data_IF_948570558301
#
_entry.id   IF_948570558301
#
_cell.length_a   1.000
_cell.length_b   1.000
_cell.length_c   1.000
_cell.angle_alpha   90.00
_cell.angle_beta   90.00
_cell.angle_gamma   90.00
#
_symmetry.space_group_name_H-M   'P 1'
#
loop_
_entity.id
_entity.type
_entity.pdbx_description
1 polymer ?
#
# COMPACT_ATOMS: atom_id res chain seq x y z
N UNK A 1 -4.44 -3.53 18.91
CA UNK A 1 -4.29 -2.54 20.56
C UNK A 1 -4.39 -0.83 20.13
N UNK A 2 -4.78 -0.04 21.01
CA UNK A 2 -4.45 1.67 20.70
C UNK A 2 -3.42 1.91 21.75
N UNK A 3 -2.79 2.82 21.39
CA UNK A 3 -1.99 3.42 22.26
C UNK A 3 -2.55 3.76 23.90
N UNK A 4 -3.85 3.52 24.06
CA UNK A 4 -3.76 3.16 25.81
C UNK A 4 -3.51 2.09 26.39
N UNK A 5 -4.02 0.79 25.54
CA UNK A 5 -3.64 -0.06 25.66
C UNK A 5 -2.34 -0.53 25.69
N UNK A 6 -1.55 -0.16 24.94
CA UNK A 6 -0.46 -0.91 24.35
C UNK A 6 0.78 0.41 24.19
N UNK A 7 0.59 1.60 24.82
CA UNK A 7 1.44 2.58 24.34
C UNK A 7 2.19 2.40 22.69
N UNK A 8 2.16 3.47 22.18
CA UNK A 8 2.91 4.13 20.89
C UNK A 8 3.29 2.85 20.58
N UNK A 9 4.65 2.25 21.17
CA UNK A 9 5.05 1.01 20.22
C UNK A 9 4.21 -0.07 20.25
N UNK A 10 3.36 -0.34 20.45
CA UNK A 10 3.11 -1.56 20.55
C UNK A 10 2.00 -1.22 20.09
N UNK A 11 0.90 -0.17 19.28
CA UNK A 11 0.33 0.31 18.58
C UNK A 11 0.97 -0.12 17.26
N UNK A 12 1.93 0.52 16.96
CA UNK A 12 2.80 0.84 15.72
C UNK A 12 3.48 -0.73 15.45
N UNK A 13 3.28 -1.73 16.06
CA UNK A 13 4.15 -3.08 16.42
C UNK A 13 2.55 -3.63 15.87
N UNK A 14 1.38 -3.38 16.01
CA UNK A 14 0.03 -3.94 16.01
C UNK A 14 -0.24 -3.52 14.41
N UNK A 15 -0.20 -2.42 14.13
CA UNK A 15 -0.09 -1.41 12.92
C UNK A 15 0.77 -2.62 11.90
N UNK A 16 1.90 -2.53 12.16
CA UNK A 16 2.72 -3.53 11.01
C UNK A 16 2.46 -4.73 10.93
N UNK A 17 2.01 -5.65 11.97
CA UNK A 17 1.41 -7.02 11.38
C UNK A 17 0.07 -6.68 10.88
N UNK A 18 -0.51 -6.18 10.84
CA UNK A 18 -1.72 -5.79 9.95
C UNK A 18 -1.19 -5.65 8.51
N UNK A 19 -0.35 -4.85 8.47
CA UNK A 19 0.37 -4.64 7.13
C UNK A 19 0.53 -6.12 6.97
N UNK A 20 1.58 -6.81 7.10
CA UNK A 20 1.84 -7.86 6.62
C UNK A 20 0.92 -9.09 6.52
N UNK A 21 -0.04 -8.68 7.17
CA UNK A 21 -1.41 -9.99 7.32
C UNK A 21 -2.21 -10.01 5.34
N UNK A 22 -1.09 -9.99 4.57
CA UNK A 22 -1.89 -9.96 3.13
C UNK A 22 -2.55 -11.44 2.70
N UNK A 23 -2.29 -12.53 3.72
CA UNK A 23 -2.73 -13.48 3.52
C UNK A 23 -4.02 -13.80 3.80
N UNK A 24 -4.89 -12.85 3.93
CA UNK A 24 -5.90 -12.92 5.27
C UNK A 24 -6.38 -11.57 4.23
N UNK A 25 -7.45 -11.58 3.52
CA UNK A 25 -7.74 -10.33 2.98
C UNK A 25 -9.20 -9.73 3.71
N UNK A 26 -10.05 -10.50 4.41
CA UNK A 26 -11.21 -10.01 5.30
C UNK A 26 -10.60 -9.75 6.14
N UNK A 27 -9.45 -10.07 7.25
CA UNK A 27 -8.50 -9.56 8.04
C UNK A 27 -8.39 -8.57 7.99
N UNK A 28 -7.59 -8.01 6.53
CA UNK A 28 -7.13 -6.89 6.45
C UNK A 28 -8.33 -5.55 6.39
N UNK A 29 -8.87 -6.09 5.62
CA UNK A 29 -10.46 -4.96 5.36
C UNK A 29 -11.05 -4.78 6.72
N UNK A 30 -10.91 -5.85 7.46
CA UNK A 30 -11.87 -5.13 8.87
C UNK A 30 -10.90 -4.72 9.74
N UNK A 31 -9.78 -4.67 9.98
CA UNK A 31 -8.82 -3.68 10.70
C UNK A 31 -7.99 -2.26 9.86
N UNK A 32 -8.97 -1.80 8.70
CA UNK A 32 -8.92 -0.78 7.98
C UNK A 32 -10.00 0.20 9.08
N UNK A 33 -11.14 -0.91 8.63
CA UNK A 33 -12.42 -0.27 9.85
C UNK A 33 -12.32 0.22 10.96
N UNK A 34 -11.39 -0.89 11.61
CA UNK A 34 -10.95 -0.37 13.18
C UNK A 34 -9.79 0.58 13.11
N UNK A 35 -8.67 0.76 12.26
CA UNK A 35 -7.71 1.84 12.48
C UNK A 35 -8.88 2.90 11.83
N UNK A 36 -9.47 3.05 10.57
CA UNK A 36 -10.18 4.27 10.58
C UNK A 36 -10.97 5.09 11.95
N UNK A 37 -12.04 4.15 12.29
CA UNK A 37 -12.67 4.37 13.66
C UNK A 37 -11.27 4.89 14.51
N UNK A 38 -10.48 4.00 14.75
CA UNK A 38 -8.82 5.08 15.97
C UNK A 38 -8.63 6.22 15.19
N UNK A 39 -8.35 6.47 13.77
CA UNK A 39 -8.15 7.39 13.74
C UNK A 39 -9.01 9.30 13.80
N UNK A 40 -10.11 8.51 13.22
CA UNK A 40 -11.31 9.99 14.02
C UNK A 40 -11.51 10.11 15.33
N UNK A 41 -10.77 8.80 16.22
CA UNK A 41 -11.23 9.43 17.51
C UNK A 41 -9.94 10.26 18.17
N UNK A 42 -8.82 10.25 17.30
CA UNK A 42 -7.36 10.88 17.49
C UNK A 42 -6.53 9.92 18.08
N UNK A 43 -6.90 8.54 17.88
CA UNK A 43 -6.24 7.54 19.23
C UNK A 43 -5.10 7.09 18.59
N UNK A 44 -4.93 7.00 16.94
CA UNK A 44 -3.99 6.69 16.41
C UNK A 44 -3.96 7.92 14.93
N UNK A 45 -2.47 8.00 13.88
CA UNK A 45 -2.27 8.86 13.48
C UNK A 45 -3.10 8.18 11.54
N UNK A 46 -3.29 9.69 10.97
CA UNK A 46 -4.31 9.36 9.89
C UNK A 46 -3.39 8.66 8.49
N UNK A 47 -2.06 8.84 8.76
CA UNK A 47 -0.95 7.80 7.75
C UNK A 47 -1.00 6.78 8.07
N UNK A 48 -1.29 6.29 9.20
CA UNK A 48 -1.83 4.58 9.38
C UNK A 48 -2.99 3.80 8.68
N UNK A 49 -4.18 4.72 8.22
CA UNK A 49 -4.60 4.68 7.30
C UNK A 49 -4.51 4.59 6.02
N UNK A 50 -3.82 5.55 5.62
CA UNK A 50 -3.37 5.89 4.37
C UNK A 50 -2.81 4.97 3.60
N UNK A 51 -1.42 4.06 4.17
CA UNK A 51 -0.65 3.32 3.97
C UNK A 51 -1.46 1.60 4.33
N UNK A 52 -2.28 1.21 4.83
CA UNK A 52 -3.58 0.15 4.82
C UNK A 52 -4.45 0.44 3.58
N UNK A 53 -5.31 1.33 3.59
CA UNK A 53 -6.08 1.82 2.62
C UNK A 53 -5.49 1.84 0.89
N UNK A 54 -3.78 2.15 0.85
CA UNK A 54 -3.57 1.80 -0.35
C UNK A 54 -3.00 0.60 -0.89
N UNK A 55 -2.59 -0.20 0.40
CA UNK A 55 -2.39 -1.55 0.17
C UNK A 55 -3.28 -2.38 -0.06
N UNK A 56 -4.60 -2.07 0.54
CA UNK A 56 -5.14 -3.16 -0.10
C UNK A 56 -6.13 -2.52 -1.26
N UNK A 57 -6.02 -1.46 -1.65
CA UNK A 57 -6.46 -0.70 -3.16
C UNK A 57 -5.21 -1.58 -4.12
N UNK A 58 -4.33 -1.71 -3.70
CA UNK A 58 -3.46 -2.27 -4.89
C UNK A 58 -3.29 -3.62 -4.99
N UNK A 59 -3.70 -4.39 -3.76
CA UNK A 59 -4.19 -5.90 -3.97
C UNK A 59 -5.58 -6.05 -4.88
N UNK A 60 -6.43 -5.39 -4.64
CA UNK A 60 -8.21 -5.50 -5.26
C UNK A 60 -7.83 -4.87 -6.62
N UNK A 61 -6.68 -4.38 -6.64
CA UNK A 61 -6.20 -3.86 -8.37
C UNK A 61 -7.02 -2.28 -8.78
N UNK A 62 -7.44 -2.21 -7.79
CA UNK A 62 -7.67 -0.49 -7.22
C UNK A 62 -6.75 0.31 -7.60
N UNK A 63 -6.55 1.96 -8.09
CA UNK A 63 -6.10 2.82 -8.12
C UNK A 63 -5.90 3.19 -6.61
N UNK A 64 -4.47 3.52 -6.24
CA UNK A 64 -4.67 3.87 -4.46
C UNK A 64 -4.65 5.22 -4.62
N UNK A 65 -4.93 6.05 -3.32
CA UNK A 65 -5.77 7.15 -3.03
C UNK A 65 -4.26 7.99 -2.62
N UNK A 66 -3.03 7.50 -1.57
CA UNK A 66 -2.57 8.48 -1.32
C UNK A 66 -0.99 8.52 -2.14
N UNK A 67 -0.79 7.18 -2.73
CA UNK A 67 0.58 6.79 -3.38
C UNK A 67 1.27 6.46 -2.32
N UNK A 68 1.30 5.53 -1.56
CA UNK A 68 2.06 5.01 -0.59
C UNK A 68 2.91 3.68 -0.62
N UNK A 69 2.53 3.15 -1.68
CA UNK A 69 2.57 1.47 -2.59
C UNK A 69 3.75 2.16 -3.66
N UNK A 70 4.58 1.40 -3.93
CA UNK A 70 5.61 1.41 -4.90
C UNK A 70 6.05 -0.04 -4.99
N UNK A 71 5.85 0.24 -6.67
CA UNK A 71 6.35 -1.38 -7.17
C UNK A 71 7.93 -1.10 -8.41
N UNK A 72 8.26 -1.84 -8.69
CA UNK A 72 9.10 -2.43 -10.02
C UNK A 72 8.28 -2.05 -10.82
N UNK A 73 8.60 -1.21 -11.75
CA UNK A 73 8.27 -1.09 -13.26
C UNK A 73 8.83 -2.53 -14.05
N UNK A 74 8.27 -3.75 -14.88
CA UNK A 74 8.83 -4.31 -15.14
C UNK A 74 9.93 -4.45 -16.64
N UNK A 75 9.83 -3.00 -17.60
CA UNK A 75 10.11 -2.53 -18.43
C UNK A 75 11.81 -2.18 -18.03
N UNK A 76 11.88 -1.54 -17.17
CA UNK A 76 12.90 -0.53 -16.45
C UNK A 76 13.80 -0.78 -15.33
N UNK A 77 12.78 -1.54 -14.22
CA UNK A 77 13.32 -1.82 -12.94
C UNK A 77 13.61 -0.98 -12.30
N UNK A 78 12.43 0.31 -12.61
CA UNK A 78 12.41 1.52 -11.74
C UNK A 78 11.46 1.28 -10.65
N UNK A 79 11.34 2.02 -9.41
CA UNK A 79 10.13 1.55 -8.53
C UNK A 79 9.69 2.78 -8.70
N UNK A 80 8.45 2.94 -9.14
CA UNK A 80 7.18 4.03 -9.36
C UNK A 80 6.34 3.68 -8.12
N UNK A 81 5.54 4.46 -8.27
CA UNK A 81 4.15 4.65 -7.11
C UNK A 81 3.03 3.26 -8.21
N UNK A 82 2.18 2.87 -7.74
CA UNK A 82 0.85 1.64 -8.06
C UNK A 82 0.46 3.02 -8.91
N UNK A 83 -0.54 2.77 -9.52
CA UNK A 83 -1.91 3.04 -10.20
C UNK A 83 -2.47 4.48 -8.91
N UNK A 84 -2.06 5.71 -9.39
CA UNK A 84 -2.81 6.62 -9.12
C UNK A 84 -4.38 7.16 -9.16
N UNK A 85 -5.36 7.16 -7.92
CA UNK A 85 -6.55 7.84 -8.47
C UNK A 85 -6.78 8.99 -9.03
N UNK A 86 -5.96 10.27 -8.42
CA UNK A 86 -5.52 11.12 -8.62
C UNK A 86 -4.37 11.89 -8.30
N UNK A 87 -3.41 11.77 -9.75
CA UNK A 87 -2.02 11.97 -9.21
C UNK A 87 -2.13 14.28 -9.06
N UNK A 88 -2.97 14.66 -9.52
CA UNK A 88 -3.09 15.85 -9.05
C UNK A 88 -2.99 16.31 -8.01
N UNK A 89 -4.15 15.44 -7.24
CA UNK A 89 -4.30 15.68 -5.93
C UNK A 89 -3.61 15.02 -4.93
N UNK A 90 -2.81 13.93 -5.56
CA UNK A 90 -2.32 12.82 -4.19
C UNK A 90 -1.54 13.85 -3.04
N UNK A 91 -0.63 15.07 -3.52
CA UNK A 91 0.26 15.94 -2.67
C UNK A 91 -0.79 16.35 -1.68
N UNK A 92 -2.01 16.74 -2.19
CA UNK A 92 -2.94 17.52 -0.76
C UNK A 92 -3.38 16.08 0.10
N UNK A 93 -3.83 15.51 -0.73
CA UNK A 93 -4.44 14.07 -0.02
C UNK A 93 -3.51 13.77 1.24
N UNK A 94 -1.95 13.83 0.83
CA UNK A 94 -0.99 12.91 1.50
C UNK A 94 -0.88 14.39 2.98
N UNK A 95 -0.66 15.57 2.18
CA UNK A 95 -0.77 16.25 3.18
C UNK A 95 -2.20 16.23 4.30
N UNK A 96 -3.28 16.25 4.22
CA UNK A 96 -4.50 15.63 4.85
C UNK A 96 -4.45 14.51 5.90
N UNK A 97 -3.53 14.05 5.15
CA UNK A 97 -2.97 12.12 6.29
C UNK A 97 -2.29 12.36 7.33
N UNK A 98 -1.38 13.65 7.24
CA UNK A 98 -0.06 13.91 7.75
C UNK A 98 1.76 13.50 6.88
N UNK A 99 1.41 13.24 5.62
CA UNK A 99 2.36 12.44 4.65
C UNK A 99 3.22 13.46 3.96
N UNK A 100 4.39 13.13 4.41
CA UNK A 100 5.23 14.23 3.40
C UNK A 100 4.60 14.38 1.65
N UNK A 101 5.50 14.74 1.30
CA UNK A 101 4.84 15.03 -0.50
C UNK A 101 5.26 13.33 -0.62
N UNK A 102 5.06 13.41 -2.01
CA UNK A 102 4.73 12.32 -2.85
C UNK A 102 6.24 12.11 -3.24
N UNK A 103 7.48 11.55 -3.44
CA UNK A 103 8.40 11.09 -3.58
C UNK A 103 9.14 11.63 -5.37
N UNK A 104 10.01 12.10 -5.74
CA UNK A 104 9.93 12.31 -7.32
C UNK A 104 9.78 10.77 -8.15
N UNK A 105 8.77 10.57 -8.96
CA UNK A 105 8.98 9.48 -9.79
C UNK A 105 9.82 9.63 -10.63
N UNK A 106 10.50 8.40 -11.09
CA UNK A 106 11.96 8.61 -11.72
C UNK A 106 11.62 8.48 -13.22
N UNK A 107 11.91 9.09 -14.14
CA UNK A 107 11.40 9.05 -15.62
C UNK A 107 12.25 7.64 -16.17
N UNK A 108 11.24 7.67 -17.56
CA UNK A 108 11.97 6.06 -18.02
C UNK A 108 13.53 5.80 -17.97
N UNK A 109 13.58 4.10 -17.33
CA UNK A 109 15.34 4.34 -18.14
C UNK A 109 15.27 3.60 -19.56
N UNK A 110 16.91 3.01 -19.45
CA UNK A 110 16.59 2.42 -20.33
C UNK A 110 15.86 0.49 -19.99
N UNK A 111 15.62 -0.17 -20.99
CA UNK A 111 14.89 -1.47 -21.10
C UNK A 111 15.90 -2.53 -20.82
N UNK A 112 15.00 -3.32 -19.24
CA UNK A 112 15.91 -4.27 -18.35
C UNK A 112 16.75 -5.19 -19.56
N UNK A 113 16.95 -6.44 -19.55
CA UNK A 113 17.88 -7.55 -20.44
C UNK A 113 16.71 -8.63 -20.08
N UNK A 114 15.95 -9.20 -21.25
CA UNK A 114 14.91 -10.11 -21.57
C UNK A 114 14.73 -11.31 -20.71
N UNK A 115 15.99 -11.60 -20.06
CA UNK A 115 15.92 -12.54 -18.65
C UNK A 115 14.94 -11.43 -17.38
N UNK A 116 16.17 -10.31 -17.34
CA UNK A 116 15.40 -10.03 -15.99
C UNK A 116 13.82 -9.57 -16.13
N UNK A 117 13.11 -9.40 -17.37
CA UNK A 117 12.17 -8.93 -17.49
C UNK A 117 11.15 -9.67 -17.65
N UNK A 118 11.69 -11.15 -17.93
CA UNK A 118 11.07 -12.35 -17.93
C UNK A 118 10.66 -12.80 -15.77
N UNK A 119 11.84 -12.78 -15.40
CA UNK A 119 12.15 -12.71 -14.16
C UNK A 119 10.66 -12.05 -13.29
N UNK A 120 10.31 -10.66 -13.61
CA UNK A 120 9.88 -9.84 -13.19
C UNK A 120 8.12 -10.20 -13.29
N UNK A 121 8.40 -9.95 -14.44
CA UNK A 121 6.73 -10.86 -15.40
C UNK A 121 6.15 -11.78 -14.35
N UNK A 122 7.24 -13.13 -14.24
CA UNK A 122 6.73 -14.21 -14.08
C UNK A 122 6.48 -14.23 -12.11
N UNK A 123 7.17 -13.36 -11.95
CA UNK A 123 7.01 -13.02 -10.52
C UNK A 123 5.67 -12.21 -9.65
N UNK A 124 5.48 -11.40 -11.16
CA UNK A 124 3.81 -10.67 -11.45
C UNK A 124 2.74 -11.95 -11.31
N UNK A 125 2.68 -12.41 -12.38
CA UNK A 125 1.98 -13.47 -12.73
C UNK A 125 1.68 -14.27 -11.29
N UNK A 126 2.70 -14.87 -10.80
CA UNK A 126 3.11 -15.55 -9.52
C UNK A 126 2.20 -14.72 -8.38
N UNK A 127 2.41 -13.60 -8.37
CA UNK A 127 1.72 -12.13 -7.28
C UNK A 127 0.09 -12.44 -7.54
N UNK A 128 0.03 -12.43 -8.94
CA UNK A 128 -1.54 -11.94 -9.42
C UNK A 128 -2.51 -13.42 -9.03
N UNK A 129 -1.98 -14.22 -9.78
CA UNK A 129 -2.36 -16.01 -8.87
C UNK A 129 -2.47 -16.13 -7.19
N UNK A 130 -1.59 -15.84 -6.38
CA UNK A 130 -1.58 -15.97 -5.29
C UNK A 130 -2.43 -14.68 -4.52
N UNK A 131 -2.97 -13.48 -4.72
CA UNK A 131 -3.91 -12.66 -4.47
C UNK A 131 -5.12 -13.29 -4.66
N UNK A 132 -5.37 -13.90 -6.26
CA UNK A 132 -6.71 -14.53 -6.08
C UNK A 132 -6.96 -15.32 -5.32
N UNK A 133 -6.15 -16.45 -5.06
CA UNK A 133 -6.26 -17.48 -4.22
C UNK A 133 -6.32 -16.90 -2.82
N UNK A 134 -5.80 -15.58 -2.25
CA UNK A 134 -6.33 -15.09 -0.87
C UNK A 134 -7.47 -14.91 -1.21
N UNK A 135 -8.58 -14.51 -2.05
CA UNK A 135 -9.57 -13.65 -1.98
C UNK A 135 -9.43 -12.24 -1.82
N UNK A 136 -8.40 -11.50 -2.30
CA UNK A 136 -8.19 -9.81 -3.50
C UNK A 136 -8.93 -9.81 -4.44
N UNK A 137 -8.86 -10.84 -5.36
CA UNK A 137 -8.92 -10.66 -6.91
C UNK A 137 -10.45 -11.37 -7.12
N UNK A 138 -11.50 -11.26 -7.55
CA UNK A 138 -11.79 -12.15 -8.70
C UNK A 138 -11.95 -12.38 -10.24
#
# INVERSE_FOLDING_TARGET
PDQEKAGQDGAEAAWLIVQHAVGDAQFQRECLLLLENSANAGRVPLWQVAYLEDRIAMHEGRPQRYGTQWVDDPVDGRTRPWKLADAERVNDLRAEAGLGPLHAIPERGPELPRDERQDLEENQRWWDEWLTSKGWRS
#
